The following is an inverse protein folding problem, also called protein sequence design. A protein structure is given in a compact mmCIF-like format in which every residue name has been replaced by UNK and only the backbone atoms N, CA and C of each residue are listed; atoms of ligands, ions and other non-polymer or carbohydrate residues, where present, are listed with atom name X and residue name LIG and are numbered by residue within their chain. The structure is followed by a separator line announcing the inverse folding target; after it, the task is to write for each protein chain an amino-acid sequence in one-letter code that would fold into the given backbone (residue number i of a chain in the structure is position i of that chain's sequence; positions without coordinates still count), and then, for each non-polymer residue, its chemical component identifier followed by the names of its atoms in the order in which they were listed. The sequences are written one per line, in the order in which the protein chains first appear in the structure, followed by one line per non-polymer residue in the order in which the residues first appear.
data_IF_820685451390
#
_entry.id   IF_820685451390
#
_cell.length_a   1.000
_cell.length_b   1.000
_cell.length_c   1.000
_cell.angle_alpha   90.00
_cell.angle_beta   90.00
_cell.angle_gamma   90.00
#
_symmetry.space_group_name_H-M   'P 1'
#
loop_
_entity.id
_entity.type
_entity.pdbx_description
1 polymer ?
#
# COMPACT_ATOMS: atom_id res chain seq x y z
N UNK A 1 28.88 -18.76 -34.22
CA UNK A 1 27.40 -18.66 -33.99
C UNK A 1 26.66 -20.15 -33.92
N UNK A 2 26.15 -19.96 -32.67
CA UNK A 2 25.49 -18.93 -31.16
C UNK A 2 25.43 -19.95 -30.70
N UNK A 3 25.63 -18.54 -29.59
CA UNK A 3 25.24 -18.86 -28.01
C UNK A 3 24.92 -19.94 -27.30
N UNK A 4 25.87 -20.26 -26.46
CA UNK A 4 25.12 -21.23 -25.02
C UNK A 4 25.42 -20.13 -24.22
N UNK A 5 24.69 -19.07 -23.71
CA UNK A 5 24.25 -18.49 -22.74
C UNK A 5 22.69 -17.67 -22.70
N UNK A 6 22.05 -18.38 -22.07
CA UNK A 6 20.64 -18.40 -21.66
C UNK A 6 20.73 -18.79 -20.51
N UNK A 7 21.59 -18.70 -19.31
CA UNK A 7 21.49 -18.53 -17.90
C UNK A 7 20.38 -17.60 -17.52
N UNK A 8 19.08 -17.85 -17.26
CA UNK A 8 18.10 -17.39 -16.27
C UNK A 8 18.66 -16.41 -15.39
N UNK A 9 18.31 -15.14 -15.87
CA UNK A 9 18.11 -14.21 -15.55
C UNK A 9 16.83 -14.08 -14.73
N UNK A 10 16.70 -15.08 -13.72
CA UNK A 10 15.42 -14.98 -12.86
C UNK A 10 16.30 -13.15 -11.86
N UNK A 11 15.48 -12.24 -12.54
CA UNK A 11 15.55 -11.70 -11.66
C UNK A 11 14.65 -11.35 -10.31
N UNK A 12 15.29 -11.93 -9.31
CA UNK A 12 14.58 -11.87 -7.93
C UNK A 12 14.24 -10.33 -7.78
N UNK A 13 12.90 -10.11 -8.06
CA UNK A 13 12.49 -8.77 -8.25
C UNK A 13 12.20 -8.69 -6.36
N UNK A 14 12.60 -8.48 -5.48
CA UNK A 14 12.34 -8.54 -4.59
C UNK A 14 11.03 -7.38 -4.44
N UNK A 15 9.90 -8.38 -3.81
CA UNK A 15 8.83 -7.40 -3.78
C UNK A 15 8.66 -6.64 -2.74
N UNK A 16 9.55 -5.70 -2.84
CA UNK A 16 9.00 -4.75 -1.72
C UNK A 16 7.96 -4.00 -1.59
N UNK A 17 7.10 -4.61 -0.55
CA UNK A 17 6.05 -3.99 0.04
C UNK A 17 5.63 -2.35 0.49
N UNK A 18 5.51 -1.96 -1.12
CA UNK A 18 5.00 -0.55 -1.55
C UNK A 18 3.65 -0.92 -1.16
N UNK A 19 2.84 -0.76 -0.72
CA UNK A 19 1.46 -0.59 -0.93
C UNK A 19 1.90 0.70 -1.37
N UNK A 20 1.55 0.73 -2.82
CA UNK A 20 2.02 2.28 -4.00
C UNK A 20 0.79 2.50 -3.48
N UNK A 21 0.78 3.80 -2.53
CA UNK A 21 0.10 4.65 -2.74
C UNK A 21 -0.06 5.88 -3.55
N UNK A 22 -0.97 5.71 -4.06
CA UNK A 22 -0.51 6.60 -5.52
C UNK A 22 -0.26 8.34 -5.52
N UNK A 23 0.87 8.59 -5.11
CA UNK A 23 1.09 9.82 -4.25
C UNK A 23 0.12 10.76 -5.50
N UNK A 24 -0.17 12.28 -4.69
CA UNK A 24 -0.63 13.44 -5.19
C UNK A 24 0.47 14.14 -5.59
N UNK A 25 0.89 15.04 -5.84
CA UNK A 25 1.71 15.92 -6.72
C UNK A 25 2.38 16.82 -5.69
N UNK A 26 1.51 17.14 -4.43
CA UNK A 26 2.10 18.21 -3.89
C UNK A 26 3.18 17.00 -2.39
N UNK A 27 2.74 15.84 -3.01
CA UNK A 27 3.91 14.98 -1.42
C UNK A 27 4.81 14.51 -2.68
N UNK A 28 5.17 15.05 -4.07
CA UNK A 28 6.39 14.36 -4.44
C UNK A 28 7.49 15.04 -3.01
N UNK A 29 7.48 16.07 -2.96
CA UNK A 29 8.94 16.17 -1.66
C UNK A 29 9.17 15.23 -0.85
N UNK A 30 8.25 13.97 -0.63
CA UNK A 30 8.03 13.06 0.53
C UNK A 30 8.54 11.91 0.31
N UNK A 31 8.99 11.78 -1.67
CA UNK A 31 8.97 10.09 -2.05
C UNK A 31 10.17 9.54 -1.15
N UNK A 32 11.30 10.47 -0.98
CA UNK A 32 12.69 9.36 -0.10
C UNK A 32 12.16 8.88 1.22
N UNK A 33 11.31 9.70 1.86
CA UNK A 33 10.68 9.62 3.26
C UNK A 33 9.81 8.13 3.16
N UNK A 34 8.57 8.37 2.07
CA UNK A 34 8.08 7.21 2.13
C UNK A 34 8.70 5.88 1.32
N UNK A 35 9.66 6.05 0.49
CA UNK A 35 10.85 5.14 -0.12
C UNK A 35 11.14 4.21 1.06
N UNK A 36 11.70 5.35 2.32
CA UNK A 36 12.26 4.58 3.63
C UNK A 36 11.45 3.29 4.37
N UNK A 37 10.05 3.81 3.98
CA UNK A 37 8.73 3.10 4.75
C UNK A 37 8.59 1.57 4.58
N UNK A 38 9.63 1.44 3.24
CA UNK A 38 9.52 0.04 2.59
C UNK A 38 9.91 -0.89 4.17
N UNK A 39 9.39 -1.91 4.48
CA UNK A 39 9.92 -3.50 5.21
C UNK A 39 10.76 -4.06 4.32
N UNK A 40 11.03 -5.27 5.41
CA UNK A 40 11.77 -6.33 4.88
C UNK A 40 11.36 -7.00 3.86
N UNK A 41 11.38 -7.39 2.78
CA UNK A 41 10.92 -8.37 1.87
C UNK A 41 10.12 -9.66 2.43
N UNK A 42 8.77 -9.56 2.24
CA UNK A 42 8.09 -11.06 2.35
C UNK A 42 8.55 -12.29 2.33
N UNK A 43 7.98 -13.13 2.93
CA UNK A 43 8.86 -14.26 2.75
C UNK A 43 7.88 -15.28 1.58
N UNK A 44 7.08 -14.48 0.70
CA UNK A 44 6.80 -15.29 -0.35
C UNK A 44 5.72 -14.17 -1.20
N UNK A 45 5.54 -14.66 -2.57
CA UNK A 45 4.60 -13.89 -3.56
C UNK A 45 3.00 -14.19 -3.58
N UNK A 46 3.15 -15.26 -2.64
CA UNK A 46 1.72 -15.39 -2.16
C UNK A 46 1.31 -14.53 -0.99
N UNK A 47 2.15 -13.86 0.00
CA UNK A 47 1.98 -13.12 1.24
C UNK A 47 1.83 -11.78 0.25
N UNK A 48 3.08 -11.54 -0.50
CA UNK A 48 2.77 -10.09 -0.91
C UNK A 48 1.10 -10.03 -1.83
N UNK A 49 0.79 -10.97 -2.44
CA UNK A 49 -0.61 -10.99 -3.25
C UNK A 49 -1.72 -10.91 -2.27
N UNK A 50 -1.92 -11.83 -1.34
CA UNK A 50 -2.83 -11.51 -0.53
C UNK A 50 -2.67 -9.98 0.26
N UNK A 51 -1.97 -9.44 1.00
CA UNK A 51 -2.06 -8.62 1.44
C UNK A 51 -1.74 -7.06 0.55
N UNK A 52 -1.20 -7.65 -0.40
CA UNK A 52 -2.02 -6.66 -1.61
C UNK A 52 -3.51 -6.51 -1.73
N UNK A 53 -4.04 -7.65 -1.91
CA UNK A 53 -5.46 -7.17 -2.35
C UNK A 53 -6.29 -6.97 -0.56
N UNK A 54 -5.98 -7.01 0.36
CA UNK A 54 -6.50 -6.51 1.74
C UNK A 54 -6.15 -5.20 1.38
N UNK A 55 -5.09 -4.32 1.10
CA UNK A 55 -4.81 -3.35 0.74
C UNK A 55 -5.72 -2.54 0.00
N UNK A 56 -6.23 -3.21 -1.81
CA UNK A 56 -6.73 -2.59 -2.34
C UNK A 56 -8.50 -2.79 -2.06
N UNK A 57 -8.96 -3.76 -0.85
CA UNK A 57 -10.16 -3.90 -0.29
C UNK A 57 -10.14 -2.52 0.30
N UNK A 58 -9.29 -2.14 1.37
CA UNK A 58 -9.48 -0.91 2.26
C UNK A 58 -9.65 0.01 1.29
N UNK A 59 -9.35 0.27 0.17
CA UNK A 59 -9.01 1.88 -0.67
C UNK A 59 -10.41 2.00 -1.29
N UNK A 60 -10.90 0.57 -2.02
CA UNK A 60 -12.15 0.43 -2.16
C UNK A 60 -13.40 0.74 -1.14
N UNK A 61 -13.53 0.23 0.24
CA UNK A 61 -14.27 0.46 1.32
C UNK A 61 -13.87 2.37 1.18
N UNK A 62 -12.67 2.97 1.42
CA UNK A 62 -12.96 4.02 2.15
C UNK A 62 -13.34 4.87 0.85
N UNK A 63 -13.36 4.24 -0.72
CA UNK A 63 -13.52 5.09 -1.44
C UNK A 63 -15.35 5.16 -1.78
N UNK A 64 -15.75 4.07 -1.23
CA UNK A 64 -17.14 3.85 -1.12
C UNK A 64 -17.75 4.54 -0.13
N UNK A 65 -17.41 4.59 1.29
CA UNK A 65 -17.59 5.22 2.72
C UNK A 65 -17.58 6.57 2.30
N UNK A 66 -16.94 7.92 1.66
CA UNK A 66 -16.51 8.89 1.24
C UNK A 66 -16.78 9.70 0.17
N UNK A 67 -16.80 8.85 -1.02
CA UNK A 67 -17.54 9.47 -2.04
C UNK A 67 -18.11 7.99 -2.90
N UNK A 68 -19.34 7.50 -1.84
CA UNK A 68 -20.39 6.74 -2.80
C UNK A 68 -20.46 7.04 -4.07
N UNK A 69 -20.65 8.04 -4.27
CA UNK A 69 -20.94 8.57 -6.20
C UNK A 69 -19.86 8.99 -7.11
N UNK A 70 -18.52 8.86 -6.20
CA UNK A 70 -17.02 8.69 -7.48
C UNK A 70 -16.71 7.65 -7.83
N UNK A 71 -16.59 7.66 -9.00
CA UNK A 71 -15.33 6.75 -9.40
C UNK A 71 -13.87 6.27 -9.03
N UNK A 72 -13.44 5.61 -9.27
CA UNK A 72 -12.15 5.40 -8.70
C UNK A 72 -10.75 6.63 -9.55
N UNK A 73 -11.67 6.43 -10.80
CA UNK A 73 -10.46 7.74 -11.26
C UNK A 73 -10.97 8.94 -10.89
N UNK A 74 -11.81 9.70 -10.43
CA UNK A 74 -12.72 10.64 -9.90
C UNK A 74 -11.81 10.61 -8.42
N UNK A 75 -11.66 9.84 -7.74
CA UNK A 75 -11.02 9.70 -6.23
C UNK A 75 -9.53 9.95 -6.13
N UNK A 76 -9.06 9.43 -7.26
CA UNK A 76 -7.51 10.00 -7.37
C UNK A 76 -7.63 11.49 -7.61
N UNK A 77 -8.12 11.80 -8.44
CA UNK A 77 -8.02 13.34 -8.91
C UNK A 77 -8.42 13.94 -7.56
N UNK A 78 -9.74 13.89 -6.76
CA UNK A 78 -9.93 14.18 -5.93
C UNK A 78 -8.87 14.32 -4.41
N UNK A 79 -8.21 13.34 -4.17
CA UNK A 79 -7.32 13.10 -3.09
C UNK A 79 -6.18 13.67 -3.71
N UNK A 80 -5.74 14.44 -4.91
CA UNK A 80 -4.59 15.04 -5.04
C UNK A 80 -5.29 16.50 -5.43
N UNK A 81 -6.64 16.90 -5.71
CA UNK A 81 -6.88 18.09 -5.77
C UNK A 81 -7.10 18.83 -3.92
N UNK A 82 -7.76 17.65 -2.98
CA UNK A 82 -8.36 18.03 -1.53
C UNK A 82 -7.51 17.75 -0.52
N UNK A 83 -6.62 18.28 0.44
CA UNK A 83 -5.80 17.80 0.91
C UNK A 83 -6.49 17.25 2.43
N UNK A 84 -7.36 17.94 2.59
CA UNK A 84 -8.66 17.59 3.59
C UNK A 84 -9.06 16.29 3.35
N UNK A 85 -9.84 15.84 1.77
CA UNK A 85 -10.27 14.77 1.78
C UNK A 85 -9.24 13.15 1.83
N UNK A 86 -8.39 14.14 0.93
CA UNK A 86 -7.00 13.06 1.48
C UNK A 86 -6.60 12.32 2.88
N UNK A 87 -6.82 13.30 3.65
CA UNK A 87 -6.70 12.80 4.83
C UNK A 87 -7.62 12.46 5.50
N UNK A 88 -8.50 12.48 4.98
CA UNK A 88 -9.96 11.62 5.93
C UNK A 88 -9.60 10.16 5.15
N UNK A 89 -9.50 9.91 3.86
CA UNK A 89 -9.05 8.82 2.88
C UNK A 89 -7.76 7.98 3.59
N UNK A 90 -6.73 8.81 3.91
CA UNK A 90 -6.10 7.48 4.59
C UNK A 90 -6.29 7.14 6.24
N UNK A 91 -7.08 8.13 6.63
CA UNK A 91 -7.31 7.82 8.33
C UNK A 91 -8.19 6.98 7.81
N UNK A 92 -9.79 6.71 7.10
CA UNK A 92 -10.12 5.88 7.21
C UNK A 92 -9.29 4.19 6.78
N UNK A 93 -8.54 4.20 5.58
CA UNK A 93 -7.49 2.95 5.55
C UNK A 93 -6.90 2.75 6.68
N UNK A 94 -6.38 3.79 7.59
CA UNK A 94 -5.62 3.52 8.73
C UNK A 94 -6.41 2.75 9.64
N UNK A 95 -7.76 3.14 9.85
CA UNK A 95 -8.82 2.36 10.96
C UNK A 95 -9.14 1.16 10.16
N UNK A 96 -9.25 0.63 9.03
CA UNK A 96 -9.57 -0.30 8.25
C UNK A 96 -8.17 -1.49 8.98
N UNK A 97 -7.13 -0.77 8.31
CA UNK A 97 -5.50 -1.72 9.08
C UNK A 97 -5.99 -2.11 10.29
N UNK A 98 -5.98 -1.13 11.51
CA UNK A 98 -6.08 -0.98 12.55
C UNK A 98 -7.54 -2.82 13.46
N UNK A 99 -8.44 -2.61 12.38
CA UNK A 99 -9.59 -3.27 13.01
C UNK A 99 -10.07 -4.25 11.92
N UNK A 100 -9.80 -4.62 11.06
CA UNK A 100 -9.62 -5.68 9.84
C UNK A 100 -9.44 -7.08 10.84
N UNK A 101 -10.44 -8.00 11.45
CA UNK A 101 -9.83 -9.15 12.00
C UNK A 101 -9.83 -9.71 10.44
N UNK A 102 -10.33 -10.00 9.90
CA UNK A 102 -10.03 -11.10 8.34
C UNK A 102 -8.69 -10.45 8.42
N UNK A 103 -7.69 -9.92 8.18
CA UNK A 103 -6.44 -9.90 7.84
C UNK A 103 -5.45 -10.66 8.51
N UNK A 104 -5.84 -10.42 10.01
CA UNK A 104 -5.57 -11.16 11.35
C UNK A 104 -5.33 -12.74 10.77
N UNK A 105 -6.49 -13.31 10.37
CA UNK A 105 -7.36 -14.62 9.63
C UNK A 105 -6.50 -15.42 8.43
N UNK A 106 -5.96 -14.04 7.85
CA UNK A 106 -5.62 -14.48 6.20
C UNK A 106 -4.85 -15.72 5.89
N UNK A 107 -4.07 -16.67 6.85
CA UNK A 107 -3.40 -17.51 6.95
C UNK A 107 -1.98 -17.04 6.19
N UNK A 108 -1.93 -15.50 6.34
CA UNK A 108 -0.45 -14.99 6.02
C UNK A 108 0.59 -15.05 7.26
N UNK A 109 2.00 -15.09 7.40
CA UNK A 109 2.62 -15.54 8.25
C UNK A 109 2.57 -14.54 9.36
N UNK A 110 2.73 -14.25 10.80
CA UNK A 110 2.84 -13.42 11.22
C UNK A 110 4.30 -12.23 11.46
N UNK A 111 5.18 -12.66 11.02
CA UNK A 111 5.89 -11.76 10.39
C UNK A 111 5.89 -10.98 9.21
N UNK A 112 5.65 -11.29 7.66
CA UNK A 112 4.91 -10.53 7.33
C UNK A 112 3.65 -9.57 6.94
N UNK A 113 2.88 -10.02 7.85
CA UNK A 113 1.54 -9.09 8.38
C UNK A 113 2.08 -7.94 9.14
N UNK A 114 3.44 -8.05 10.00
CA UNK A 114 3.81 -7.36 11.34
C UNK A 114 4.70 -6.35 10.36
N UNK A 115 5.44 -6.49 9.39
CA UNK A 115 5.95 -6.38 8.39
C UNK A 115 5.19 -5.68 7.21
N UNK A 116 3.85 -5.63 7.26
CA UNK A 116 3.60 -5.08 6.15
C UNK A 116 2.39 -3.88 7.22
N UNK A 117 1.91 -4.17 8.12
CA UNK A 117 1.18 -3.15 9.15
C UNK A 117 2.59 -2.26 9.35
N UNK A 118 4.18 -2.22 10.01
CA UNK A 118 4.64 -1.36 10.28
C UNK A 118 4.73 -0.46 8.63
N UNK A 119 4.76 -0.96 7.30
CA UNK A 119 4.80 -0.20 6.21
C UNK A 119 4.08 0.70 6.13
N UNK A 120 2.62 0.41 6.40
CA UNK A 120 1.25 1.32 6.39
C UNK A 120 1.86 2.47 7.27
N UNK A 121 2.35 1.91 8.43
CA UNK A 121 1.93 2.96 9.59
C UNK A 121 3.13 4.14 9.42
N UNK A 122 3.89 3.69 8.49
CA UNK A 122 5.31 4.61 8.54
C UNK A 122 4.49 5.40 7.67
N UNK A 123 4.15 4.65 6.01
CA UNK A 123 3.50 5.57 5.27
C UNK A 123 2.32 6.73 5.71
N UNK A 124 1.41 6.36 6.65
CA UNK A 124 0.66 7.43 7.26
C UNK A 124 1.07 8.15 8.00
N UNK A 125 2.06 7.77 8.57
CA UNK A 125 2.97 8.80 9.38
C UNK A 125 3.77 9.84 8.26
N UNK A 126 4.27 9.33 7.47
CA UNK A 126 5.17 10.69 6.52
C UNK A 126 4.01 11.20 5.83
N UNK A 127 2.95 11.63 5.39
CA UNK A 127 1.77 11.68 4.89
C UNK A 127 1.06 12.52 5.72
N UNK A 128 1.18 12.35 7.52
CA UNK A 128 0.55 13.54 8.70
C UNK A 128 -0.53 12.66 8.72
N UNK A 129 -0.84 11.81 8.66
CA UNK A 129 -2.26 10.87 9.27
C UNK A 129 -2.60 10.81 10.68
N UNK A 130 -3.13 11.62 11.28
CA UNK A 130 -3.14 11.67 12.88
C UNK A 130 -4.46 10.43 12.82
N UNK A 131 -4.57 9.66 13.71
CA UNK A 131 -5.08 8.86 14.30
C UNK A 131 -6.53 9.57 14.68
#
# INVERSE_FOLDING_TARGET
MQSLLSQAILSAVALAVTAQIPLCPYHAHLTEELRNCHGPELSSNEAFNTLSEFSKRYEEYCARKIAPQMSVSELHVHRCADKQFNRLFYRCWADMLRSDYSLNSAGVDNHDLAVFKKSLDCQFHVLEIEP
#
